data_IF_754793193102
#
_entry.id   IF_754793193102
#
_cell.length_a   1.000
_cell.length_b   1.000
_cell.length_c   1.000
_cell.angle_alpha   90.00
_cell.angle_beta   90.00
_cell.angle_gamma   90.00
#
_symmetry.space_group_name_H-M   'P 1'
#
loop_
_entity.id
_entity.type
_entity.pdbx_description
1 polymer ?
#
# COMPACT_ATOMS: atom_id res chain seq x y z
N UNK A 1 -33.90 14.31 31.58
CA UNK A 1 -32.99 14.78 31.69
C UNK A 1 -32.35 12.57 31.80
N UNK A 2 -32.25 12.86 30.55
CA UNK A 2 -31.40 11.13 30.56
C UNK A 2 -30.59 11.20 28.80
N UNK A 3 -29.30 10.34 29.21
CA UNK A 3 -28.27 10.89 28.51
C UNK A 3 -27.92 10.67 27.39
N UNK A 4 -27.12 11.81 26.35
CA UNK A 4 -26.80 11.81 25.16
C UNK A 4 -25.82 10.18 25.10
N UNK A 5 -25.87 9.88 24.80
CA UNK A 5 -24.96 8.22 24.27
C UNK A 5 -24.32 8.99 23.18
N UNK A 6 -22.88 9.31 23.48
CA UNK A 6 -22.03 9.86 23.00
C UNK A 6 -21.24 8.94 21.60
N UNK A 7 -22.01 8.20 20.88
CA UNK A 7 -21.27 7.20 19.96
C UNK A 7 -20.41 7.92 19.65
N UNK A 8 -18.81 7.29 19.50
CA UNK A 8 -17.50 7.80 19.17
C UNK A 8 -18.11 8.06 17.63
N UNK A 9 -17.94 8.56 16.81
CA UNK A 9 -17.91 9.15 15.07
C UNK A 9 -16.88 8.03 14.96
N UNK A 10 -17.45 7.13 14.32
CA UNK A 10 -16.27 5.87 13.58
C UNK A 10 -16.37 6.76 12.12
N UNK A 11 -15.30 7.65 12.13
CA UNK A 11 -14.96 8.46 10.86
C UNK A 11 -14.87 7.47 9.77
N UNK A 12 -15.35 7.33 8.44
CA UNK A 12 -16.18 6.47 7.97
C UNK A 12 -14.92 6.28 6.76
N UNK A 13 -14.55 5.24 6.07
CA UNK A 13 -13.13 4.80 5.66
C UNK A 13 -13.24 5.56 4.31
N UNK A 14 -13.90 6.68 3.41
CA UNK A 14 -13.53 7.42 2.56
C UNK A 14 -13.35 8.60 3.55
N UNK A 15 -13.83 9.02 4.26
CA UNK A 15 -13.17 10.13 5.06
C UNK A 15 -11.99 10.53 5.84
N UNK A 16 -11.74 9.29 6.37
CA UNK A 16 -9.96 8.01 6.48
C UNK A 16 -9.38 8.86 5.41
N UNK A 17 -9.70 7.95 4.36
CA UNK A 17 -9.07 8.33 2.85
C UNK A 17 -8.67 9.67 2.43
N UNK A 18 -9.51 10.35 2.52
CA UNK A 18 -9.66 12.06 2.01
C UNK A 18 -8.88 12.58 3.01
N UNK A 19 -8.35 12.40 4.18
CA UNK A 19 -7.79 12.85 5.11
C UNK A 19 -6.20 12.85 5.29
N UNK A 20 -5.86 11.69 4.63
CA UNK A 20 -4.75 10.98 4.33
C UNK A 20 -4.03 12.17 2.79
N UNK A 21 -5.18 11.71 2.07
CA UNK A 21 -4.76 12.36 0.85
C UNK A 21 -4.34 14.18 0.77
N UNK A 22 -5.48 14.42 1.85
CA UNK A 22 -5.26 15.84 1.87
C UNK A 22 -3.78 16.05 3.00
N UNK A 23 -3.80 15.71 3.65
CA UNK A 23 -2.34 15.61 4.65
C UNK A 23 -1.21 15.45 3.66
N UNK A 24 -1.19 14.49 2.75
CA UNK A 24 0.09 14.38 1.30
C UNK A 24 0.08 15.45 0.66
N UNK A 25 -0.93 15.90 0.27
CA UNK A 25 -1.33 17.12 -0.31
C UNK A 25 -0.68 18.39 -0.14
N UNK A 26 -0.67 18.79 1.26
CA UNK A 26 -0.05 19.65 2.08
C UNK A 26 1.33 19.27 2.25
N UNK A 27 2.25 17.79 2.84
CA UNK A 27 3.20 17.41 3.22
C UNK A 27 4.21 17.80 1.67
N UNK A 28 3.78 17.54 0.95
CA UNK A 28 4.67 16.94 -0.43
C UNK A 28 5.24 18.36 -0.92
N UNK A 29 5.27 19.43 -0.75
CA UNK A 29 5.46 20.60 -1.20
C UNK A 29 6.77 21.36 -0.11
N UNK A 30 6.39 20.58 1.14
CA UNK A 30 7.43 21.29 2.19
C UNK A 30 8.80 20.06 2.21
N UNK A 31 8.68 18.95 1.51
CA UNK A 31 10.06 18.37 1.34
C UNK A 31 10.78 18.35 0.37
N UNK A 32 12.19 17.86 0.79
CA UNK A 32 13.09 18.68 -0.43
C UNK A 32 12.59 17.92 -1.33
N UNK A 33 13.12 18.69 -2.67
CA UNK A 33 12.84 18.27 -3.81
C UNK A 33 14.10 18.50 -5.26
N UNK A 34 14.38 16.98 -5.61
CA UNK A 34 15.19 17.03 -6.59
C UNK A 34 14.54 16.41 -7.81
N UNK A 35 15.38 16.62 -9.07
CA UNK A 35 15.09 15.58 -10.56
C UNK A 35 15.39 14.43 -10.43
N UNK A 36 14.60 13.29 -10.73
CA UNK A 36 14.88 11.79 -10.91
C UNK A 36 15.88 11.90 -12.30
N UNK A 37 16.28 11.00 -12.25
CA UNK A 37 16.87 10.37 -13.79
C UNK A 37 16.06 9.74 -14.71
N UNK A 38 14.68 9.14 -13.83
CA UNK A 38 13.47 8.87 -15.39
C UNK A 38 11.95 9.85 -14.57
N UNK A 39 12.19 10.61 -13.95
CA UNK A 39 11.49 11.12 -13.07
C UNK A 39 11.21 12.56 -12.67
N UNK A 40 10.67 13.34 -13.06
CA UNK A 40 11.10 14.93 -13.04
C UNK A 40 10.76 15.53 -11.80
N UNK A 41 10.41 14.96 -10.92
CA UNK A 41 10.10 15.27 -9.58
C UNK A 41 10.36 14.10 -8.76
N UNK A 42 11.07 14.19 -7.41
CA UNK A 42 11.28 13.07 -6.53
C UNK A 42 11.53 14.25 -4.89
N UNK A 43 11.31 13.42 -4.33
CA UNK A 43 10.56 14.06 -2.71
C UNK A 43 11.56 13.10 -1.90
N UNK A 44 12.39 13.77 -0.79
CA UNK A 44 12.91 13.04 0.19
C UNK A 44 12.29 12.88 1.18
N UNK A 45 11.46 11.29 1.46
CA UNK A 45 10.67 11.39 2.57
C UNK A 45 10.81 10.39 3.19
N UNK A 46 11.54 10.38 4.68
CA UNK A 46 11.86 9.21 5.54
C UNK A 46 13.18 8.75 4.97
N UNK A 47 14.09 9.36 4.47
CA UNK A 47 15.11 8.82 3.95
C UNK A 47 15.58 8.41 2.69
N UNK A 48 14.18 8.01 2.06
CA UNK A 48 14.43 7.41 0.80
C UNK A 48 13.63 8.93 -0.73
N UNK A 49 14.15 8.71 -1.66
CA UNK A 49 13.94 9.79 -3.07
C UNK A 49 12.74 8.97 -3.50
N UNK A 50 11.50 9.58 -3.61
CA UNK A 50 10.62 9.01 -3.89
C UNK A 50 9.76 9.74 -4.86
N UNK A 51 8.72 9.54 -6.01
CA UNK A 51 7.67 10.52 -6.20
C UNK A 51 6.26 10.35 -5.40
N UNK A 52 5.50 11.55 -5.82
CA UNK A 52 4.63 12.18 -4.47
C UNK A 52 3.52 10.31 -4.45
N UNK A 53 3.82 9.70 -5.59
CA UNK A 53 2.78 8.60 -5.47
C UNK A 53 2.99 7.46 -4.52
N UNK A 54 4.44 6.67 -4.47
CA UNK A 54 4.62 5.96 -3.49
C UNK A 54 4.43 6.83 -1.90
N UNK A 55 4.80 8.11 -1.83
CA UNK A 55 4.69 8.80 -0.72
C UNK A 55 3.16 8.48 -0.07
N UNK A 56 2.37 9.12 -0.86
CA UNK A 56 0.47 8.73 -0.52
C UNK A 56 0.38 7.60 -0.33
N UNK A 57 0.73 6.08 -0.85
CA UNK A 57 1.03 5.18 -0.77
C UNK A 57 1.49 4.95 1.15
N UNK A 58 2.50 5.01 0.74
CA UNK A 58 3.31 5.00 2.41
C UNK A 58 2.28 5.53 3.81
N UNK A 59 1.63 6.74 3.36
CA UNK A 59 0.93 7.36 4.12
C UNK A 59 -0.49 6.58 4.55
N UNK A 60 -1.02 6.15 3.33
CA UNK A 60 -1.92 5.29 3.71
C UNK A 60 -2.22 3.75 4.04
N UNK A 61 -0.96 3.35 3.85
CA UNK A 61 -0.43 1.94 4.72
C UNK A 61 -0.08 2.39 6.29
N UNK A 62 0.01 3.22 6.59
CA UNK A 62 0.58 3.69 8.19
C UNK A 62 -0.69 3.59 8.41
N UNK A 63 -1.49 4.62 8.06
CA UNK A 63 -2.86 5.22 9.10
C UNK A 63 -4.19 4.29 8.51
N UNK A 64 -3.93 3.46 7.37
CA UNK A 64 -5.36 2.39 7.74
C UNK A 64 -5.39 0.83 7.25
N UNK A 65 -3.78 0.62 6.94
CA UNK A 65 -3.55 -0.62 6.46
C UNK A 65 -3.35 -1.69 8.40
N UNK A 66 -4.32 -2.79 8.22
CA UNK A 66 -4.54 -3.45 10.08
C UNK A 66 -4.14 -4.88 9.69
N UNK A 67 -2.82 -4.63 9.77
CA UNK A 67 -1.68 -5.86 9.77
C UNK A 67 -2.77 -7.22 10.35
N UNK A 68 -2.80 -8.22 9.88
CA UNK A 68 -3.31 -9.76 10.79
C UNK A 68 -2.18 -10.43 11.17
N UNK A 69 -1.77 -11.14 12.17
CA UNK A 69 -0.92 -12.30 12.05
C UNK A 69 -0.49 -13.52 11.01
N UNK A 70 -1.81 -13.55 9.93
CA UNK A 70 -2.07 -14.59 8.98
C UNK A 70 -1.38 -13.72 7.27
N UNK A 71 -1.18 -12.79 7.90
CA UNK A 71 -0.69 -11.66 6.31
C UNK A 71 1.06 -11.96 6.03
N UNK A 72 0.83 -12.33 4.63
CA UNK A 72 2.18 -12.66 4.12
C UNK A 72 2.79 -11.15 3.35
N UNK A 73 3.96 -10.40 3.12
CA UNK A 73 3.97 -9.48 2.85
C UNK A 73 5.29 -9.61 2.11
N UNK A 74 5.31 -9.26 0.78
CA UNK A 74 5.81 -9.73 -0.55
C UNK A 74 6.83 -7.90 -0.48
N UNK A 75 8.16 -7.95 -0.20
CA UNK A 75 8.99 -7.10 -0.50
C UNK A 75 10.06 -7.23 -1.42
N UNK A 76 10.04 -6.23 -2.91
CA UNK A 76 11.30 -6.70 -3.51
C UNK A 76 11.71 -4.61 -3.59
N UNK A 77 12.82 -4.66 -3.94
CA UNK A 77 13.54 -3.57 -5.00
C UNK A 77 12.17 -3.41 -6.14
N UNK A 78 11.85 -2.00 -6.33
CA UNK A 78 11.19 -2.09 -8.00
C UNK A 78 12.11 -3.24 -9.19
N UNK A 79 11.36 -3.86 -9.55
CA UNK A 79 11.68 -4.46 -10.93
C UNK A 79 12.74 -5.67 -11.17
N UNK A 80 12.86 -5.93 -9.50
CA UNK A 80 13.63 -7.23 -9.29
C UNK A 80 12.95 -8.31 -9.43
N UNK A 81 11.69 -8.67 -10.20
CA UNK A 81 11.35 -10.14 -9.92
C UNK A 81 9.34 -9.86 -9.62
N UNK A 82 8.82 -8.88 -9.11
CA UNK A 82 7.73 -9.04 -8.08
C UNK A 82 6.56 -10.07 -8.61
N UNK A 83 6.77 -10.20 -10.15
CA UNK A 83 5.69 -11.02 -10.50
C UNK A 83 6.21 -12.68 -10.53
N UNK A 84 7.19 -12.66 -10.88
CA UNK A 84 7.83 -14.23 -10.71
C UNK A 84 7.98 -14.69 -9.15
N UNK A 85 8.46 -13.47 -8.22
CA UNK A 85 8.00 -13.71 -6.44
C UNK A 85 6.60 -13.81 -6.05
N UNK A 86 5.71 -12.98 -6.20
CA UNK A 86 4.19 -13.28 -6.07
C UNK A 86 3.76 -14.30 -6.60
N UNK A 87 3.60 -14.80 -8.28
CA UNK A 87 3.43 -16.52 -8.13
C UNK A 87 3.85 -17.37 -7.44
N UNK A 88 5.35 -17.45 -7.05
CA UNK A 88 6.00 -18.40 -6.68
C UNK A 88 5.11 -18.50 -4.96
N UNK A 89 5.31 -17.45 -4.22
CA UNK A 89 4.76 -17.33 -3.12
C UNK A 89 2.80 -18.10 -2.89
N UNK A 90 2.37 -17.53 -3.99
CA UNK A 90 0.79 -17.37 -3.87
C UNK A 90 0.58 -18.91 -4.32
N UNK A 91 1.22 -19.70 -5.25
CA UNK A 91 1.50 -20.97 -5.62
C UNK A 91 2.33 -22.11 -4.47
N UNK A 92 3.23 -21.80 -3.93
CA UNK A 92 3.28 -22.11 -2.24
C UNK A 92 2.06 -22.38 -1.56
N UNK A 93 1.54 -21.21 -0.81
CA UNK A 93 0.63 -20.97 0.34
C UNK A 93 -0.38 -21.71 -0.35
N UNK A 94 -0.90 -22.02 -1.72
CA UNK A 94 -2.07 -22.36 -2.49
C UNK A 94 -2.03 -23.85 -2.97
N UNK A 95 -0.60 -24.69 -2.73
CA UNK A 95 -0.33 -25.87 -3.43
C UNK A 95 -1.26 -27.31 -3.14
N UNK A 96 -1.90 -27.21 -1.86
CA UNK A 96 -2.87 -28.19 -1.69
C UNK A 96 -4.31 -27.94 -2.28
N UNK A 97 -4.87 -27.04 -2.53
CA UNK A 97 -6.12 -25.78 -2.93
C UNK A 97 -6.09 -25.89 -4.24
N UNK A 98 -5.25 -25.68 -4.74
CA UNK A 98 -5.79 -26.02 -6.51
C UNK A 98 -4.68 -27.34 -7.46
N UNK A 99 -4.94 -27.64 -8.30
CA UNK A 99 -4.14 -28.91 -9.25
C UNK A 99 -3.35 -28.06 -10.05
N UNK A 100 -2.46 -28.45 -10.76
CA UNK A 100 -1.39 -27.92 -11.21
C UNK A 100 -2.04 -27.82 -13.07
N UNK A 101 -2.85 -28.76 -12.95
CA UNK A 101 -3.63 -28.35 -14.44
C UNK A 101 -4.55 -27.26 -14.83
N UNK A 102 -5.04 -27.09 -13.53
CA UNK A 102 -6.10 -26.39 -13.41
C UNK A 102 -6.05 -25.07 -12.30
N UNK A 103 -4.43 -24.46 -12.07
CA UNK A 103 -4.14 -23.33 -11.70
C UNK A 103 -4.19 -22.05 -11.56
N UNK A 104 -5.26 -21.36 -10.74
CA UNK A 104 -5.10 -19.55 -10.59
C UNK A 104 -4.45 -19.01 -12.09
N UNK A 105 -3.30 -19.48 -11.54
CA UNK A 105 -2.03 -18.58 -11.89
C UNK A 105 -2.25 -18.54 -13.93
N UNK A 106 -2.89 -19.40 -14.53
CA UNK A 106 -3.35 -19.55 -15.79
C UNK A 106 -4.06 -18.79 -16.01
N UNK A 107 -4.91 -18.22 -15.76
CA UNK A 107 -6.00 -17.24 -15.73
C UNK A 107 -5.95 -16.29 -15.82
N UNK A 108 -5.20 -15.92 -14.40
CA UNK A 108 -5.16 -14.45 -13.93
C UNK A 108 -4.06 -14.09 -13.61
N UNK A 109 -3.14 -12.98 -14.20
CA UNK A 109 -1.72 -12.25 -13.50
C UNK A 109 -1.73 -12.43 -11.81
N UNK A 110 -1.04 -12.92 -11.70
CA UNK A 110 -0.16 -13.04 -9.99
C UNK A 110 -0.39 -11.89 -8.94
#
# INVERSE_FOLDING_TARGET
>A
METSKFFPIVETQDEGYQKTFKNCAELVPTLPRSKGWWLDELFQYQGFWMSSFPIRGSMLINDHFKPRPTDIIVATSPKCGTTWLRALVFSIINRHSFDLSHHPLHKANP
#
